data_IF_730630323035
#
_entry.id   IF_730630323035
#
_cell.length_a   1.000
_cell.length_b   1.000
_cell.length_c   1.000
_cell.angle_alpha   90.00
_cell.angle_beta   90.00
_cell.angle_gamma   90.00
#
_symmetry.space_group_name_H-M   'P 1'
#
loop_
_entity.id
_entity.type
_entity.pdbx_description
1 polymer ?
#
# COMPACT_ATOMS: atom_id res chain seq x y z
N UNK A 1 -3.27 -16.23 30.39
CA UNK A 1 -3.27 -14.25 29.82
C UNK A 1 -3.96 -15.02 28.41
N UNK A 2 -5.38 -14.67 27.91
CA UNK A 2 -5.83 -15.50 26.84
C UNK A 2 -5.57 -14.17 25.82
N UNK A 3 -4.71 -14.36 24.65
CA UNK A 3 -4.16 -14.02 23.06
C UNK A 3 -5.34 -13.76 22.22
N UNK A 4 -6.47 -14.18 23.14
CA UNK A 4 -7.81 -14.04 22.00
C UNK A 4 -8.34 -12.76 21.14
N UNK A 5 -7.79 -11.59 21.55
CA UNK A 5 -8.63 -10.27 21.62
C UNK A 5 -7.35 -9.37 20.39
N UNK A 6 -6.01 -9.62 20.10
CA UNK A 6 -4.76 -8.67 19.64
C UNK A 6 -5.19 -8.69 18.12
N UNK A 7 -5.77 -7.24 17.82
CA UNK A 7 -6.48 -6.93 16.31
C UNK A 7 -5.06 -6.95 15.75
N UNK A 8 -4.43 -7.63 15.20
CA UNK A 8 -3.16 -7.70 14.42
C UNK A 8 -2.86 -6.80 13.19
N UNK A 9 -3.93 -6.52 12.40
CA UNK A 9 -4.15 -5.59 11.21
C UNK A 9 -4.81 -4.01 11.65
N UNK A 10 -4.58 -3.71 12.97
CA UNK A 10 -4.31 -2.53 13.45
C UNK A 10 -3.19 -1.32 12.93
N UNK A 11 -3.62 -0.29 12.94
CA UNK A 11 -2.10 0.77 12.57
C UNK A 11 -0.85 0.40 13.04
N UNK A 12 -0.90 -0.17 14.24
CA UNK A 12 -0.02 -0.36 15.06
C UNK A 12 1.32 -1.38 14.15
N UNK A 13 0.60 -1.99 13.67
CA UNK A 13 1.21 -3.03 12.64
C UNK A 13 2.55 -2.31 12.15
N UNK A 14 2.10 -1.10 11.17
CA UNK A 14 3.15 -0.08 10.59
C UNK A 14 4.61 -0.27 11.50
N UNK A 15 4.89 0.12 12.40
CA UNK A 15 5.62 -0.09 13.80
C UNK A 15 6.28 -1.55 13.77
N UNK A 16 5.42 -2.45 13.63
CA UNK A 16 6.25 -3.72 13.45
C UNK A 16 6.94 -4.22 12.13
N UNK A 17 6.05 -3.69 11.45
CA UNK A 17 6.59 -3.38 10.27
C UNK A 17 8.05 -3.12 9.90
N UNK A 18 8.14 -1.73 10.33
CA UNK A 18 9.26 -0.99 10.34
C UNK A 18 10.29 -1.84 11.26
N UNK A 19 10.04 -1.98 12.27
CA UNK A 19 11.13 -3.16 13.13
C UNK A 19 11.22 -4.09 12.32
N UNK A 20 10.66 -4.85 11.70
CA UNK A 20 11.11 -5.88 11.27
C UNK A 20 11.72 -5.54 9.67
N UNK A 21 11.65 -4.83 8.72
CA UNK A 21 12.47 -4.07 8.00
C UNK A 21 13.42 -3.91 8.31
N UNK A 22 14.02 -3.20 9.75
CA UNK A 22 15.43 -2.78 10.24
C UNK A 22 16.36 -4.04 10.67
N UNK A 23 15.60 -4.92 11.43
CA UNK A 23 15.71 -6.40 11.56
C UNK A 23 16.50 -6.99 10.17
N UNK A 24 16.14 -7.15 9.13
CA UNK A 24 16.27 -7.84 7.83
C UNK A 24 17.50 -6.83 7.78
N UNK A 25 17.45 -5.50 7.29
CA UNK A 25 18.42 -4.83 6.92
C UNK A 25 19.93 -5.12 7.66
N UNK A 26 19.45 -5.29 9.43
CA UNK A 26 20.67 -5.33 9.76
C UNK A 26 21.72 -6.80 9.61
N UNK A 27 20.66 -7.71 9.15
CA UNK A 27 21.26 -9.07 8.56
C UNK A 27 21.94 -9.11 7.80
N UNK A 28 21.56 -8.40 6.86
CA UNK A 28 22.43 -7.71 5.61
C UNK A 28 23.59 -7.15 6.01
N UNK A 29 23.77 -6.26 6.52
CA UNK A 29 24.76 -5.21 6.95
C UNK A 29 26.16 -6.20 8.05
N UNK A 30 25.57 -7.28 8.65
CA UNK A 30 26.25 -8.08 9.65
C UNK A 30 26.92 -9.15 8.68
N UNK A 31 26.05 -9.69 7.41
CA UNK A 31 27.09 -10.48 6.56
C UNK A 31 27.57 -9.91 5.54
N UNK A 32 27.74 -8.59 5.43
CA UNK A 32 28.17 -7.77 4.68
C UNK A 32 27.82 -8.17 3.06
N UNK A 33 26.37 -8.67 3.05
CA UNK A 33 26.01 -9.37 1.29
C UNK A 33 26.35 -8.54 0.62
N UNK A 34 26.93 -8.26 -0.59
CA UNK A 34 27.35 -7.69 -1.49
C UNK A 34 28.10 -6.40 -1.16
N UNK A 35 28.78 -6.21 -0.15
CA UNK A 35 29.44 -4.97 0.05
C UNK A 35 28.53 -3.79 0.64
N UNK A 36 27.22 -4.13 1.37
CA UNK A 36 26.19 -3.15 2.32
C UNK A 36 27.30 -3.18 3.82
N UNK A 37 27.78 -1.69 3.75
CA UNK A 37 28.12 -1.53 5.13
C UNK A 37 26.98 -0.58 5.94
N UNK A 38 26.83 -0.85 6.92
CA UNK A 38 25.72 -0.02 8.41
C UNK A 38 25.28 1.11 7.90
N UNK A 39 24.27 1.16 8.06
CA UNK A 39 24.15 2.60 8.15
C UNK A 39 24.20 3.52 9.37
N UNK A 40 24.40 4.48 8.94
CA UNK A 40 24.60 5.78 9.71
C UNK A 40 23.63 6.21 11.06
N UNK A 41 23.95 6.26 12.10
CA UNK A 41 23.30 6.36 13.60
C UNK A 41 22.17 7.30 13.56
N UNK A 42 22.51 8.68 12.20
CA UNK A 42 21.73 9.51 11.95
C UNK A 42 19.84 8.83 11.17
N UNK A 43 20.28 7.96 10.06
CA UNK A 43 19.38 7.21 9.84
C UNK A 43 18.48 6.54 10.86
N UNK A 44 19.39 5.99 11.75
CA UNK A 44 17.79 5.38 12.58
C UNK A 44 17.15 6.28 13.33
N UNK A 45 17.64 7.75 13.75
CA UNK A 45 17.57 8.52 14.41
C UNK A 45 16.36 9.44 13.88
N UNK A 46 16.35 9.18 11.91
CA UNK A 46 15.47 9.71 11.41
C UNK A 46 14.28 8.83 11.51
N UNK A 47 14.24 7.31 11.08
CA UNK A 47 13.09 6.04 11.26
C UNK A 47 12.44 6.28 12.44
N UNK A 48 13.35 6.55 14.09
CA UNK A 48 12.75 7.08 15.45
C UNK A 48 11.88 7.97 14.97
N UNK A 49 12.61 9.17 14.30
CA UNK A 49 11.67 10.58 14.17
C UNK A 49 10.48 10.45 13.39
N UNK A 50 10.63 9.62 12.66
CA UNK A 50 9.52 9.27 11.65
C UNK A 50 8.18 8.37 12.45
N UNK A 51 8.35 7.18 13.42
CA UNK A 51 7.72 6.06 14.11
C UNK A 51 6.96 7.36 14.90
N UNK A 52 7.61 7.96 15.86
CA UNK A 52 7.43 8.83 16.90
C UNK A 52 5.74 10.04 15.95
N UNK A 53 6.54 10.41 15.19
CA UNK A 53 4.93 11.29 14.38
C UNK A 53 4.28 10.15 14.37
N UNK A 54 3.98 9.16 13.68
CA UNK A 54 3.27 8.51 13.23
C UNK A 54 2.40 8.24 14.35
N UNK A 55 3.07 7.81 15.62
CA UNK A 55 2.56 7.22 16.77
C UNK A 55 1.84 8.68 17.50
N UNK A 56 2.33 9.62 17.19
CA UNK A 56 1.44 11.35 17.31
C UNK A 56 0.68 11.01 16.83
N UNK A 57 0.21 11.13 15.35
CA UNK A 57 -0.64 11.18 14.22
C UNK A 57 -2.03 9.90 15.15
N UNK A 58 -1.49 8.59 15.12
CA UNK A 58 -2.28 7.67 15.95
C UNK A 58 -3.64 8.42 17.20
N UNK A 59 -2.70 8.66 18.43
CA UNK A 59 -2.85 9.24 19.55
C UNK A 59 -3.71 10.68 19.17
N UNK A 60 -3.56 11.69 18.19
CA UNK A 60 -4.31 12.52 17.85
C UNK A 60 -5.41 12.00 17.36
N UNK A 61 -5.68 11.04 16.22
CA UNK A 61 -7.35 10.68 16.05
C UNK A 61 -7.72 10.42 16.72
N UNK A 62 -7.17 9.65 17.86
CA UNK A 62 -8.23 9.00 18.87
C UNK A 62 -8.99 10.04 19.99
N UNK A 63 -7.77 10.82 20.25
CA UNK A 63 -8.20 12.62 20.63
C UNK A 63 -9.44 13.30 19.95
N UNK A 64 -9.47 12.95 18.64
CA UNK A 64 -10.68 13.68 17.81
C UNK A 64 -11.87 12.92 17.84
N UNK A 65 -11.45 11.62 17.71
CA UNK A 65 -12.63 10.88 18.06
C UNK A 65 -13.31 10.55 19.10
N UNK A 66 -13.29 11.37 19.99
CA UNK A 66 -13.46 11.08 21.70
C UNK A 66 -14.09 12.56 21.27
N UNK A 67 -13.67 13.55 21.07
CA UNK A 67 -13.98 15.01 20.91
C UNK A 67 -15.55 15.03 20.57
N UNK A 68 -14.99 14.86 18.96
CA UNK A 68 -15.99 14.99 18.03
C UNK A 68 -16.88 13.90 18.30
N UNK A 69 -17.62 13.53 19.84
CA UNK A 69 -18.44 11.94 20.36
C UNK A 69 -18.89 11.45 19.10
N UNK A 70 -17.84 10.77 18.36
CA UNK A 70 -18.64 9.81 17.25
C UNK A 70 -19.13 8.82 17.80
N UNK A 71 -20.43 8.95 17.88
CA UNK A 71 -21.34 7.92 17.92
C UNK A 71 -21.38 6.92 17.29
N UNK A 72 -22.05 5.29 17.74
CA UNK A 72 -22.07 4.47 16.63
C UNK A 72 -22.96 4.51 16.31
N UNK A 73 -23.22 5.51 15.62
CA UNK A 73 -24.07 5.94 14.35
C UNK A 73 -24.39 5.28 12.92
N UNK A 74 -25.87 4.47 12.61
CA UNK A 74 -25.44 3.58 11.76
C UNK A 74 -25.71 4.15 10.45
N UNK A 75 -25.45 5.02 10.10
CA UNK A 75 -25.61 6.43 8.81
C UNK A 75 -25.43 5.57 7.93
N UNK A 76 -25.66 4.51 7.34
CA UNK A 76 -25.19 3.67 6.62
C UNK A 76 -24.98 4.48 5.02
N UNK A 77 -24.05 4.61 4.22
CA UNK A 77 -23.87 4.67 2.65
C UNK A 77 -24.68 3.80 1.63
N UNK A 78 -25.77 3.20 2.46
CA UNK A 78 -27.00 2.47 2.43
C UNK A 78 -28.38 3.31 1.81
N UNK A 79 -28.43 4.55 2.65
CA UNK A 79 -29.60 5.35 2.09
C UNK A 79 -29.08 6.02 1.05
N UNK A 80 -27.99 6.64 0.39
CA UNK A 80 -27.43 6.78 -0.61
C UNK A 80 -28.20 5.89 -1.49
N UNK A 81 -27.61 4.50 -1.61
CA UNK A 81 -27.74 3.37 -2.29
C UNK A 81 -29.33 3.07 -2.59
N UNK A 82 -30.39 3.41 -1.27
CA UNK A 82 -31.67 3.14 -1.30
C UNK A 82 -32.33 4.01 -1.70
N UNK A 83 -31.63 5.41 -2.31
CA UNK A 83 -32.22 6.88 -3.03
C UNK A 83 -32.40 6.13 -4.38
N UNK A 84 -30.83 5.53 -5.11
CA UNK A 84 -31.09 5.18 -6.22
C UNK A 84 -31.63 3.79 -6.21
N UNK A 85 -32.90 3.84 -7.10
CA UNK A 85 -33.33 2.66 -7.36
C UNK A 85 -32.15 2.22 -8.49
N UNK A 86 -31.70 1.03 -8.21
CA UNK A 86 -31.31 0.50 -9.53
C UNK A 86 -31.76 -0.78 -9.76
N UNK A 87 -32.42 -1.04 -11.20
CA UNK A 87 -32.68 -2.32 -11.62
C UNK A 87 -31.36 -3.11 -11.69
N UNK A 88 -30.62 -2.99 -11.04
CA UNK A 88 -28.90 -4.02 -11.34
C UNK A 88 -29.06 -3.97 -9.98
N UNK A 89 -28.43 -5.09 -9.13
CA UNK A 89 -27.63 -5.06 -7.86
C UNK A 89 -26.87 -4.68 -7.73
N UNK A 90 -26.00 -4.14 -7.26
CA UNK A 90 -24.47 -3.35 -6.46
C UNK A 90 -23.79 -4.66 -6.67
N UNK A 91 -23.99 -6.08 -6.38
CA UNK A 91 -23.06 -6.92 -6.46
C UNK A 91 -22.87 -7.22 -7.87
N UNK A 92 -23.54 -7.08 -9.33
CA UNK A 92 -23.48 -7.31 -10.45
C UNK A 92 -22.37 -6.52 -10.63
N UNK A 93 -22.53 -5.20 -10.19
CA UNK A 93 -21.57 -3.71 -10.66
C UNK A 93 -20.60 -4.18 -10.56
N UNK A 94 -20.28 -4.55 -9.10
CA UNK A 94 -18.89 -4.67 -9.05
C UNK A 94 -18.39 -6.15 -9.92
N UNK A 95 -18.80 -7.27 -10.13
CA UNK A 95 -18.50 -8.69 -10.72
C UNK A 95 -18.03 -8.21 -12.07
N UNK A 96 -19.53 -6.93 -12.96
CA UNK A 96 -18.98 -6.39 -13.83
C UNK A 96 -17.38 -5.41 -14.34
N UNK A 97 -17.45 -4.82 -13.01
CA UNK A 97 -15.94 -4.22 -12.88
C UNK A 97 -14.73 -5.04 -12.96
N UNK A 98 -14.83 -6.06 -12.02
CA UNK A 98 -13.43 -7.14 -11.99
C UNK A 98 -13.19 -7.62 -13.23
N UNK A 99 -14.60 -7.82 -14.14
CA UNK A 99 -14.48 -8.66 -15.29
C UNK A 99 -13.25 -7.80 -16.24
N UNK A 100 -13.89 -6.33 -16.18
CA UNK A 100 -13.69 -5.53 -16.90
C UNK A 100 -12.10 -5.33 -16.49
N UNK A 101 -11.86 -5.15 -15.51
CA UNK A 101 -10.02 -4.78 -15.08
C UNK A 101 -9.76 -6.01 -15.56
N UNK A 102 -10.00 -7.13 -15.17
CA UNK A 102 -9.39 -8.65 -16.07
C UNK A 102 -8.72 -8.39 -17.40
N UNK A 103 -9.90 -8.35 -18.20
CA UNK A 103 -9.99 -8.03 -20.12
C UNK A 103 -9.31 -6.86 -19.87
N UNK A 104 -9.01 -5.73 -19.54
CA UNK A 104 -8.29 -4.67 -19.75
C UNK A 104 -6.36 -5.32 -19.62
N UNK A 105 -6.37 -6.02 -18.42
CA UNK A 105 -5.26 -6.54 -18.20
C UNK A 105 -4.50 -8.05 -18.93
N UNK A 106 -5.49 -8.70 -19.74
CA UNK A 106 -5.73 -9.57 -20.61
C UNK A 106 -5.22 -8.54 -21.91
N UNK A 107 -5.90 -7.65 -22.51
CA UNK A 107 -5.41 -6.94 -23.65
C UNK A 107 -3.61 -6.13 -22.88
N UNK A 108 -3.41 -5.58 -22.05
CA UNK A 108 -2.27 -5.23 -21.87
C UNK A 108 -1.37 -6.13 -22.05
N UNK A 109 -1.59 -7.34 -21.68
CA UNK A 109 -0.11 -8.33 -21.87
C UNK A 109 -0.16 -8.71 -23.36
N UNK A 110 -1.50 -9.17 -24.28
CA UNK A 110 -1.58 -9.17 -25.26
C UNK A 110 -0.67 -8.16 -26.48
N UNK A 111 -0.82 -6.52 -25.96
CA UNK A 111 -0.48 -5.37 -26.30
C UNK A 111 0.84 -5.57 -26.25
N UNK A 112 1.71 -5.99 -25.07
CA UNK A 112 3.31 -5.70 -24.76
C UNK A 112 4.00 -6.90 -25.47
N UNK A 113 3.00 -7.99 -26.29
CA UNK A 113 3.47 -8.68 -27.23
C UNK A 113 4.07 -10.28 -26.76
N UNK A 114 4.09 -10.22 -25.28
CA UNK A 114 4.74 -11.39 -24.54
C UNK A 114 4.43 -11.43 -23.60
N UNK A 115 5.10 -12.25 -22.56
CA UNK A 115 5.19 -12.60 -20.82
C UNK A 115 6.56 -11.57 -20.17
N UNK A 116 5.75 -10.34 -19.56
CA UNK A 116 7.08 -9.63 -19.30
C UNK A 116 8.06 -10.02 -17.86
N UNK A 117 7.03 -11.30 -17.62
CA UNK A 117 8.05 -11.88 -15.94
C UNK A 117 9.44 -12.40 -16.34
N UNK A 118 9.27 -12.81 -17.72
CA UNK A 118 10.55 -13.49 -18.28
C UNK A 118 10.91 -12.71 -19.44
N UNK A 119 10.74 -11.22 -19.02
CA UNK A 119 12.06 -10.73 -20.06
C UNK A 119 11.74 -9.16 -19.36
N UNK A 120 13.49 -8.72 -19.13
CA UNK A 120 13.48 -7.50 -18.60
C UNK A 120 13.09 -6.21 -19.06
N UNK A 121 13.43 -5.88 -20.87
CA UNK A 121 12.65 -5.72 -21.83
C UNK A 121 11.10 -5.13 -21.74
N UNK A 122 10.14 -6.56 -21.83
CA UNK A 122 8.90 -6.35 -21.74
C UNK A 122 8.47 -6.01 -20.01
N UNK A 123 9.06 -6.09 -19.50
CA UNK A 123 8.80 -5.49 -17.98
C UNK A 123 8.55 -4.47 -18.06
N UNK A 124 9.40 -3.35 -18.62
CA UNK A 124 10.03 -1.78 -18.39
C UNK A 124 8.57 -1.26 -19.03
N UNK A 125 8.01 -1.98 -20.81
CA UNK A 125 6.77 -1.85 -20.99
C UNK A 125 5.56 -2.18 -20.54
N UNK A 126 5.94 -3.08 -19.58
CA UNK A 126 3.98 -3.34 -19.31
C UNK A 126 3.16 -2.49 -18.14
N UNK A 127 3.91 -1.64 -17.86
CA UNK A 127 3.18 0.08 -17.05
C UNK A 127 3.02 0.74 -18.51
N UNK A 128 1.66 0.05 -18.54
CA UNK A 128 0.99 1.87 -19.67
C UNK A 128 -0.01 1.65 -19.09
N UNK A 129 -0.43 2.98 -20.01
CA UNK A 129 -1.85 3.44 -19.20
C UNK A 129 -3.22 2.24 -19.54
N UNK A 130 -3.69 1.21 -20.40
CA UNK A 130 -4.44 0.42 -19.79
C UNK A 130 -3.87 -0.73 -18.39
N UNK A 131 -2.68 -1.20 -18.26
CA UNK A 131 -2.27 -1.63 -17.18
C UNK A 131 -2.70 -0.50 -15.94
N UNK A 132 -2.61 0.42 -15.49
CA UNK A 132 -3.10 1.39 -14.76
C UNK A 132 -4.44 1.31 -14.42
N UNK A 133 -5.30 1.63 -15.27
CA UNK A 133 -6.73 1.96 -15.20
C UNK A 133 -7.65 0.54 -14.53
N UNK A 134 -6.60 -0.54 -15.38
CA UNK A 134 -6.91 -2.34 -15.09
C UNK A 134 -6.63 -2.72 -13.51
N UNK A 135 -5.67 -2.12 -12.83
CA UNK A 135 -5.04 -2.23 -11.92
C UNK A 135 -6.15 -0.94 -10.77
N UNK A 136 -6.35 -0.12 -11.20
CA UNK A 136 -7.10 0.72 -10.30
C UNK A 136 -8.80 0.66 -9.82
N UNK A 137 -9.25 -0.42 -11.22
CA UNK A 137 -10.55 -1.02 -11.45
C UNK A 137 -10.33 -2.20 -10.54
N UNK A 138 -9.56 -2.87 -10.39
CA UNK A 138 -9.66 -4.68 -10.46
C UNK A 138 -9.39 -4.34 -8.50
N UNK A 139 -8.43 -3.91 -8.24
CA UNK A 139 -8.39 -3.82 -6.93
C UNK A 139 -9.00 -3.38 -5.84
N UNK A 140 -10.05 -2.45 -5.96
CA UNK A 140 -10.71 -1.97 -5.27
C UNK A 140 -11.81 -2.84 -5.63
N UNK A 141 -12.40 -3.59 -6.64
CA UNK A 141 -13.85 -4.12 -6.53
C UNK A 141 -13.78 -5.70 -6.17
N UNK A 142 -12.52 -6.07 -6.21
CA UNK A 142 -11.86 -7.24 -5.59
C UNK A 142 -12.26 -7.08 -4.30
N UNK A 143 -11.54 -6.13 -3.78
CA UNK A 143 -11.51 -6.32 -1.60
C UNK A 143 -13.07 -5.63 -2.01
N UNK A 144 -14.20 -5.12 -2.64
CA UNK A 144 -15.14 -4.56 -2.24
C UNK A 144 -15.87 -5.71 -2.24
N UNK A 145 -15.89 -6.52 -3.46
CA UNK A 145 -16.53 -8.12 -3.14
C UNK A 145 -16.69 -9.21 -2.47
N UNK A 146 -15.07 -9.37 -2.05
CA UNK A 146 -15.20 -10.28 -0.73
C UNK A 146 -15.78 -9.21 0.26
N UNK A 147 -15.38 -8.28 0.74
CA UNK A 147 -15.54 -7.65 2.01
C UNK A 147 -17.26 -7.66 2.05
N UNK A 148 -18.20 -7.40 0.94
CA UNK A 148 -19.73 -7.58 1.59
C UNK A 148 -20.15 -8.75 0.97
N UNK A 149 -20.18 -9.73 -0.26
CA UNK A 149 -20.17 -10.70 -0.50
C UNK A 149 -19.73 -11.82 -0.33
N UNK A 150 -18.40 -11.95 -0.01
CA UNK A 150 -18.07 -13.15 0.48
C UNK A 150 -18.30 -14.97 0.25
N UNK A 151 -18.26 -14.97 -1.50
CA UNK A 151 -18.54 -15.95 -2.23
C UNK A 151 -17.33 -16.60 -2.45
N UNK A 152 -16.86 -18.53 -1.94
CA UNK A 152 -15.81 -19.15 -2.25
C UNK A 152 -15.70 -18.79 -3.84
N UNK A 153 -16.69 -18.74 -5.21
CA UNK A 153 -16.31 -18.52 -6.07
C UNK A 153 -15.65 -16.89 -6.53
N UNK A 154 -15.84 -15.95 -5.94
CA UNK A 154 -14.68 -15.04 -5.82
C UNK A 154 -13.99 -14.95 -5.84
N UNK A 155 -13.01 -15.98 -5.06
CA UNK A 155 -11.62 -16.07 -4.83
C UNK A 155 -10.86 -16.67 -6.39
N UNK A 156 -11.71 -17.33 -7.04
CA UNK A 156 -11.46 -17.79 -8.63
C UNK A 156 -11.36 -16.56 -9.28
N UNK A 157 -11.85 -15.50 -9.20
CA UNK A 157 -11.64 -14.14 -9.94
C UNK A 157 -10.03 -13.43 -9.55
N UNK A 158 -10.04 -13.65 -7.53
CA UNK A 158 -8.91 -13.27 -7.27
C UNK A 158 -7.87 -13.69 -7.74
N UNK A 159 -7.77 -15.06 -7.78
CA UNK A 159 -6.45 -15.81 -8.26
C UNK A 159 -6.37 -16.01 -9.45
N UNK A 160 -7.36 -15.51 -10.81
CA UNK A 160 -6.99 -15.34 -12.14
C UNK A 160 -6.80 -13.78 -12.40
N UNK A 161 -7.40 -12.66 -11.29
CA UNK A 161 -6.56 -11.40 -11.33
C UNK A 161 -5.02 -11.61 -10.97
N UNK A 162 -4.69 -11.98 -9.79
CA UNK A 162 -3.36 -12.23 -9.22
C UNK A 162 -2.07 -12.71 -10.04
N UNK A 163 -2.93 -13.95 -10.79
CA UNK A 163 -2.01 -14.63 -12.28
C UNK A 163 -1.42 -13.71 -13.39
N UNK A 164 -2.67 -13.06 -13.53
CA UNK A 164 -2.60 -12.05 -14.50
C UNK A 164 -1.54 -10.66 -14.29
N UNK A 165 -2.07 -9.92 -13.18
CA UNK A 165 -0.83 -9.31 -12.49
C UNK A 165 1.06 -9.67 -12.28
N UNK A 166 0.65 -11.03 -11.42
CA UNK A 166 1.99 -11.36 -11.41
C UNK A 166 2.65 -11.40 -12.82
N UNK A 167 2.14 -12.20 -13.36
CA UNK A 167 3.07 -12.18 -15.00
C UNK A 167 3.54 -11.12 -15.19
N UNK A 168 3.05 -10.02 -15.27
CA UNK A 168 3.40 -8.65 -15.57
C UNK A 168 5.00 -8.51 -14.76
N UNK A 169 5.73 -9.51 -13.83
CA UNK A 169 6.99 -9.31 -13.42
C UNK A 169 7.35 -8.46 -12.05
N UNK A 170 6.00 -7.44 -12.30
CA UNK A 170 5.67 -6.43 -10.97
C UNK A 170 5.73 -7.20 -9.11
N UNK A 171 6.90 -7.38 -8.60
CA UNK A 171 6.31 -7.89 -6.98
C UNK A 171 5.56 -6.75 -6.49
N UNK A 172 5.85 -5.71 -5.93
CA UNK A 172 5.14 -4.74 -5.32
C UNK A 172 3.80 -5.18 -5.82
N UNK A 173 3.11 -4.80 -7.06
CA UNK A 173 1.58 -4.88 -7.59
C UNK A 173 1.13 -6.31 -7.07
N UNK A 174 2.01 -7.54 -7.16
CA UNK A 174 1.54 -8.80 -6.94
C UNK A 174 1.26 -8.93 -5.20
N UNK A 175 1.94 -8.36 -4.75
CA UNK A 175 2.25 -7.94 -3.11
C UNK A 175 1.11 -7.25 -2.41
N UNK A 176 0.86 -6.26 -3.08
CA UNK A 176 -0.60 -5.22 -2.79
C UNK A 176 -1.81 -6.00 -3.15
N UNK A 177 -1.46 -6.84 -3.78
CA UNK A 177 -3.19 -7.48 -4.05
C UNK A 177 -3.30 -8.58 -3.51
N UNK A 178 -2.46 -9.76 -2.91
CA UNK A 178 -2.59 -10.34 -1.95
C UNK A 178 -2.60 -9.55 -0.48
N UNK A 179 -1.81 -8.67 0.07
CA UNK A 179 -1.82 -8.13 1.13
C UNK A 179 -3.34 -7.50 1.18
N UNK A 180 -3.72 -6.99 0.43
CA UNK A 180 -5.35 -6.21 0.73
C UNK A 180 -6.35 -7.49 0.65
N UNK A 181 -6.08 -8.03 -0.22
CA UNK A 181 -7.29 -9.42 0.05
C UNK A 181 -6.98 -10.09 1.27
N UNK A 182 -5.92 -10.49 1.73
CA UNK A 182 -5.86 -11.07 2.90
C UNK A 182 -6.36 -10.27 4.56
N UNK A 183 -5.85 -8.87 3.99
CA UNK A 183 -6.41 -8.50 5.34
C UNK A 183 -7.99 -8.16 5.07
N UNK A 184 -8.70 -8.04 3.94
CA UNK A 184 -10.13 -8.16 3.91
C UNK A 184 -10.36 -9.37 4.40
N UNK A 185 -10.14 -10.74 4.08
CA UNK A 185 -10.85 -11.69 4.23
C UNK A 185 -10.31 -12.27 5.62
N UNK A 186 -9.19 -11.19 6.53
CA UNK A 186 -8.89 -11.65 8.33
C UNK A 186 -10.35 -11.28 8.86
N UNK A 187 -10.58 -9.73 8.47
CA UNK A 187 -11.63 -8.92 8.97
C UNK A 187 -13.47 -9.19 8.39
N UNK A 188 -13.39 -9.90 7.61
CA UNK A 188 -14.89 -11.15 7.01
C UNK A 188 -14.85 -12.13 8.02
N UNK A 189 -13.89 -13.10 7.74
CA UNK A 189 -13.79 -14.34 8.24
C UNK A 189 -13.56 -14.28 9.75
N UNK A 190 -12.85 -13.60 9.73
CA UNK A 190 -12.04 -13.41 11.43
C UNK A 190 -10.91 -14.66 11.77
N UNK A 191 -10.05 -14.80 10.69
CA UNK A 191 -9.27 -14.89 10.73
C UNK A 191 -8.35 -16.01 11.72
N UNK A 192 -8.65 -17.04 12.13
CA UNK A 192 -7.08 -17.33 13.27
C UNK A 192 -5.56 -16.93 13.29
N UNK A 193 -5.17 -16.64 13.98
CA UNK A 193 -3.66 -16.56 13.94
C UNK A 193 -2.79 -17.65 13.30
N UNK A 194 -3.18 -18.94 13.30
CA UNK A 194 -2.18 -19.46 12.54
C UNK A 194 -2.22 -19.49 10.96
N UNK A 195 -3.59 -19.12 10.69
CA UNK A 195 -3.85 -18.72 9.08
C UNK A 195 -3.10 -17.25 8.66
N UNK A 196 -2.52 -16.22 9.27
CA UNK A 196 -2.00 -15.22 9.47
C UNK A 196 -0.27 -15.58 9.22
N UNK A 197 0.11 -17.13 9.88
CA UNK A 197 1.27 -17.63 9.94
C UNK A 197 1.87 -18.19 8.61
N UNK A 198 0.59 -19.18 8.00
CA UNK A 198 0.66 -19.66 7.23
C UNK A 198 0.75 -17.96 5.90
N UNK A 199 -0.24 -17.23 6.28
CA UNK A 199 0.07 -16.37 5.06
C UNK A 199 1.33 -15.72 5.20
N UNK A 200 1.85 -15.74 6.25
CA UNK A 200 3.15 -14.64 6.30
C UNK A 200 4.15 -15.41 5.70
N UNK A 201 4.15 -16.65 5.50
CA UNK A 201 5.17 -18.09 4.92
C UNK A 201 5.00 -18.05 3.28
N UNK A 202 3.69 -18.05 3.09
CA UNK A 202 3.15 -18.64 1.86
C UNK A 202 3.55 -16.83 0.90
N UNK A 203 3.53 -15.67 1.47
CA UNK A 203 4.04 -14.18 1.09
C UNK A 203 5.83 -14.19 0.74
N UNK A 204 6.31 -14.38 1.52
CA UNK A 204 7.68 -15.14 1.67
C UNK A 204 8.30 -15.50 0.70
N UNK A 205 7.43 -16.91 0.75
CA UNK A 205 7.87 -17.40 -0.66
C UNK A 205 7.14 -17.24 -1.72
N UNK A 206 6.76 -16.80 -2.12
CA UNK A 206 5.81 -16.13 -3.56
C UNK A 206 6.98 -14.87 -3.56
N UNK A 207 7.53 -14.38 -2.94
CA UNK A 207 8.13 -12.70 -2.80
C UNK A 207 9.18 -13.32 -3.57
N UNK A 208 10.09 -14.38 -2.44
CA UNK A 208 11.52 -14.33 -2.59
C UNK A 208 11.49 -15.18 -4.00
N UNK A 209 10.49 -15.75 -4.90
CA UNK A 209 10.29 -16.89 -5.48
C UNK A 209 10.16 -15.57 -7.01
N UNK A 210 9.10 -14.90 -7.13
CA UNK A 210 9.08 -13.92 -8.19
C UNK A 210 9.90 -12.83 -8.37
N UNK A 211 10.77 -12.50 -7.01
CA UNK A 211 11.64 -11.70 -7.10
C UNK A 211 13.16 -11.92 -7.71
N UNK A 212 13.36 -13.45 -7.26
CA UNK A 212 14.58 -13.75 -7.81
C UNK A 212 14.40 -14.19 -9.49
N UNK A 213 13.20 -14.97 -9.84
CA UNK A 213 12.56 -14.98 -11.29
C UNK A 213 12.90 -13.54 -11.94
N UNK A 214 12.54 -12.77 -12.10
CA UNK A 214 12.52 -11.24 -12.11
C UNK A 214 13.60 -10.82 -12.22
N UNK A 215 14.84 -10.39 -11.43
CA UNK A 215 16.07 -10.46 -11.50
C UNK A 215 16.96 -11.16 -12.81
N UNK A 216 16.35 -12.55 -12.11
CA UNK A 216 17.23 -13.48 -13.35
C UNK A 216 16.85 -13.21 -14.79
N UNK A 217 15.81 -12.75 -15.09
CA UNK A 217 14.78 -12.79 -16.16
C UNK A 217 15.65 -11.14 -17.18
N UNK A 218 16.73 -10.60 -16.12
CA UNK A 218 17.17 -8.80 -16.34
C UNK A 218 18.14 -9.41 -17.28
N UNK A 219 18.59 -9.52 -18.49
CA UNK A 219 19.50 -9.85 -19.27
C UNK A 219 21.02 -9.29 -19.10
N UNK A 220 20.72 -8.35 -18.96
CA UNK A 220 21.67 -7.38 -18.63
C UNK A 220 22.36 -6.95 -17.21
N UNK A 221 21.99 -7.64 -16.24
CA UNK A 221 22.18 -7.84 -14.67
C UNK A 221 22.93 -9.33 -14.42
N UNK A 222 23.79 -9.53 -14.27
CA UNK A 222 24.38 -11.21 -13.73
C UNK A 222 24.42 -10.91 -12.12
N UNK A 223 23.43 -11.02 -11.54
CA UNK A 223 23.57 -11.62 -9.68
C UNK A 223 23.98 -13.03 -9.04
N UNK A 224 25.25 -12.69 -8.51
CA UNK A 224 25.35 -14.06 -7.71
C UNK A 224 24.38 -14.49 -6.41
N UNK A 225 23.68 -13.30 -6.34
CA UNK A 225 23.27 -13.69 -4.82
C UNK A 225 22.28 -14.60 -5.11
N UNK A 226 22.52 -15.29 -4.00
CA UNK A 226 20.82 -16.62 -4.11
C UNK A 226 19.71 -15.87 -3.31
N UNK A 227 18.09 -16.64 -3.56
CA UNK A 227 17.53 -15.64 -3.40
C UNK A 227 17.24 -15.73 -1.88
N UNK A 228 17.26 -15.84 -1.14
CA UNK A 228 17.50 -15.66 0.57
C UNK A 228 18.29 -14.61 0.80
N UNK A 229 19.33 -13.91 0.19
CA UNK A 229 20.80 -13.30 -0.05
C UNK A 229 20.02 -12.14 -0.52
N UNK A 230 19.22 -12.55 -1.39
CA UNK A 230 18.67 -11.63 -2.24
C UNK A 230 17.23 -10.73 -1.23
N UNK A 231 16.70 -11.25 -0.73
CA UNK A 231 15.60 -10.93 0.18
C UNK A 231 16.20 -9.99 1.35
N UNK A 232 17.13 -10.25 2.38
CA UNK A 232 18.19 -9.14 2.83
C UNK A 232 18.96 -8.49 1.83
N UNK A 233 19.61 -8.23 0.74
CA UNK A 233 20.42 -7.53 0.19
C UNK A 233 19.01 -6.16 -0.03
N UNK A 234 17.49 -6.65 -0.30
CA UNK A 234 16.95 -5.41 -0.89
C UNK A 234 16.44 -4.79 0.52
N UNK A 235 16.27 -4.95 2.03
CA UNK A 235 16.07 -4.36 2.83
C UNK A 235 17.73 -3.86 3.36
N UNK A 236 18.08 -4.04 3.19
CA UNK A 236 19.93 -3.06 3.44
C UNK A 236 20.50 -2.21 2.36
N UNK A 237 19.68 -2.24 1.13
CA UNK A 237 20.37 -1.65 0.11
C UNK A 237 19.29 -0.38 0.23
N UNK A 238 17.91 -0.61 0.41
CA UNK A 238 17.11 0.01 0.64
C UNK A 238 17.11 1.21 1.88
N UNK A 239 18.07 0.86 3.03
CA UNK A 239 18.28 1.49 4.33
C UNK A 239 19.31 2.55 3.71
N UNK A 240 20.65 1.64 3.16
CA UNK A 240 21.73 2.26 2.51
C UNK A 240 21.35 3.58 1.60
N UNK A 241 20.35 3.72 0.36
CA UNK A 241 19.61 4.62 0.02
C UNK A 241 18.77 5.70 1.01
N UNK A 242 18.21 5.12 1.76
CA UNK A 242 17.56 6.25 3.04
C UNK A 242 19.14 6.69 3.70
N UNK A 243 20.37 6.55 4.13
CA UNK A 243 21.35 6.89 4.96
C UNK A 243 21.84 7.88 4.01
N UNK A 244 22.08 7.58 3.05
CA UNK A 244 22.50 8.93 1.72
C UNK A 244 21.29 9.73 1.53
N UNK A 245 20.01 9.85 1.58
CA UNK A 245 19.07 10.56 1.27
C UNK A 245 18.82 11.22 3.02
N UNK A 246 19.46 10.72 3.65
CA UNK A 246 19.80 11.96 5.37
C UNK A 246 20.63 12.82 5.24
N UNK A 247 21.64 12.62 4.07
CA UNK A 247 22.63 13.29 3.99
C UNK A 247 22.04 15.11 2.96
N UNK A 248 20.98 14.92 2.34
CA UNK A 248 20.84 15.12 1.27
C UNK A 248 19.65 15.97 1.34
N UNK A 249 19.27 15.88 2.72
CA UNK A 249 17.66 16.92 3.05
C UNK A 249 17.67 17.80 2.22
N UNK A 250 15.89 17.69 1.50
CA UNK A 250 15.33 18.71 1.29
C UNK A 250 16.43 18.63 -0.69
N UNK A 251 17.24 18.39 -0.77
CA UNK A 251 17.57 18.65 -2.23
C UNK A 251 16.65 18.54 -3.29
N UNK A 252 15.76 17.78 -3.43
CA UNK A 252 14.43 17.78 -4.71
C UNK A 252 13.43 19.13 -4.38
N UNK A 253 13.32 19.94 -3.36
CA UNK A 253 12.37 20.93 -3.01
C UNK A 253 11.22 20.66 -3.58
N UNK A 254 10.29 19.29 -3.77
CA UNK A 254 9.32 19.11 -3.53
C UNK A 254 9.07 18.52 -5.56
N UNK A 255 10.33 18.48 -6.17
CA UNK A 255 9.82 17.65 -7.27
C UNK A 255 9.71 16.29 -7.45
N UNK A 256 9.75 15.42 -6.28
CA UNK A 256 9.65 14.45 -6.07
C UNK A 256 7.92 14.26 -5.84
N UNK A 257 7.34 14.70 -5.47
CA UNK A 257 5.95 15.13 -4.85
C UNK A 257 5.40 15.61 -6.02
N UNK A 258 5.89 16.28 -6.74
CA UNK A 258 4.86 17.21 -7.95
C UNK A 258 5.53 15.17 -8.99
N UNK A 259 6.71 15.03 -9.52
CA UNK A 259 6.54 14.19 -10.18
C UNK A 259 5.74 12.64 -10.11
N UNK A 260 5.80 12.48 -8.50
CA UNK A 260 4.39 11.36 -8.40
C UNK A 260 3.25 11.20 -8.72
N UNK A 261 3.07 13.09 -8.49
CA UNK A 261 1.58 13.41 -8.85
C UNK A 261 1.63 12.97 -10.84
N UNK A 262 2.10 14.06 -10.95
CA UNK A 262 2.15 14.37 -12.57
C UNK A 262 3.15 13.17 -13.62
N UNK A 263 3.94 12.51 -13.00
CA UNK A 263 5.00 11.34 -13.57
C UNK A 263 4.73 10.60 -14.35
N UNK A 264 3.11 10.05 -14.40
CA UNK A 264 2.80 9.65 -15.09
C UNK A 264 2.29 10.10 -17.04
N UNK A 265 1.91 11.28 -16.57
CA UNK A 265 1.58 12.55 -17.49
C UNK A 265 2.97 12.56 -17.93
N UNK A 266 3.92 13.00 -18.14
CA UNK A 266 5.11 13.38 -18.48
C UNK A 266 6.52 13.05 -18.15
N UNK A 267 6.13 11.04 -18.29
CA UNK A 267 6.76 9.87 -18.81
C UNK A 267 8.01 9.96 -17.81
N UNK A 268 8.07 10.40 -16.56
CA UNK A 268 8.68 10.61 -15.76
C UNK A 268 8.76 9.65 -14.38
N UNK A 269 9.75 8.97 -13.79
CA UNK A 269 9.72 8.02 -13.15
C UNK A 269 10.12 8.64 -12.01
N UNK A 270 9.16 8.96 -10.76
CA UNK A 270 10.02 9.66 -9.09
C UNK A 270 11.58 8.79 -9.15
N UNK A 271 11.13 7.36 -8.85
CA UNK A 271 12.50 6.50 -8.63
C UNK A 271 13.71 6.77 -9.32
N UNK A 272 13.75 7.13 -10.47
CA UNK A 272 14.90 7.78 -11.12
C UNK A 272 15.10 8.86 -10.61
N UNK A 273 14.41 9.94 -10.15
CA UNK A 273 15.17 11.09 -9.60
C UNK A 273 15.94 10.75 -8.32
N UNK A 274 15.11 9.87 -7.19
CA UNK A 274 15.66 9.33 -6.18
C UNK A 274 17.52 8.87 -6.46
N UNK A 275 17.13 7.81 -7.69
CA UNK A 275 18.57 7.44 -7.91
C UNK A 275 19.47 8.59 -8.51
N UNK A 276 18.88 9.52 -9.14
CA UNK A 276 19.91 10.40 -10.22
C UNK A 276 20.36 11.29 -8.61
N UNK A 277 19.29 11.48 -8.00
CA UNK A 277 19.93 12.86 -6.64
C UNK A 277 20.85 11.98 -5.90
N UNK A 278 20.35 10.86 -5.07
CA UNK A 278 21.16 10.20 -4.44
C UNK A 278 22.08 9.20 -4.58
N UNK A 279 22.09 8.70 -5.52
CA UNK A 279 23.26 7.96 -6.43
C UNK A 279 24.31 8.39 -7.23
N UNK A 280 23.85 9.78 -8.18
CA UNK A 280 24.44 10.08 -8.75
C UNK A 280 24.88 9.68 -10.38
N UNK A 281 23.58 8.60 -10.61
CA UNK A 281 23.25 8.08 -11.95
C UNK A 281 21.85 7.36 -11.98
N UNK A 282 21.63 7.56 -13.36
CA UNK A 282 20.17 7.16 -13.77
C UNK A 282 19.84 5.73 -13.51
N UNK A 283 19.25 5.67 -12.27
CA UNK A 283 18.53 4.35 -12.02
C UNK A 283 17.27 4.18 -11.37
N UNK A 284 16.56 3.91 -11.56
CA UNK A 284 15.13 3.64 -10.70
C UNK A 284 15.53 2.82 -9.44
N UNK A 285 15.58 3.80 -8.80
CA UNK A 285 15.65 2.81 -6.95
C UNK A 285 14.99 3.51 -6.39
N UNK A 286 14.09 2.52 -5.02
CA UNK A 286 13.56 3.02 -4.17
C UNK A 286 14.30 3.30 -2.46
N UNK A 287 13.62 4.52 -2.26
CA UNK A 287 13.82 4.53 -0.86
C UNK A 287 12.81 3.87 0.20
N UNK A 288 12.86 4.29 1.44
CA UNK A 288 11.80 3.86 2.89
C UNK A 288 10.83 4.44 2.09
N UNK A 289 9.27 4.23 3.52
CA UNK A 289 8.19 5.63 3.35
C UNK A 289 8.99 6.73 3.82
N UNK A 290 9.91 6.72 4.25
CA UNK A 290 10.93 8.39 4.58
C UNK A 290 11.41 8.69 4.10
N UNK A 291 11.65 8.33 2.87
CA UNK A 291 12.78 9.10 2.15
C UNK A 291 12.65 10.03 1.24
N UNK A 292 11.26 9.88 0.44
CA UNK A 292 11.00 11.00 -0.29
C UNK A 292 10.62 12.28 0.30
N UNK A 293 9.82 12.11 1.09
CA UNK A 293 9.41 13.65 2.19
C UNK A 293 10.47 14.34 2.55
N UNK A 294 11.52 13.44 2.76
CA UNK A 294 13.13 13.44 3.77
C UNK A 294 13.71 14.30 2.71
N UNK A 295 13.62 13.98 1.39
CA UNK A 295 14.26 14.16 0.35
C UNK A 295 13.83 15.72 -0.43
N UNK A 296 12.69 15.67 -0.34
CA UNK A 296 11.80 16.76 -0.98
C UNK A 296 12.13 18.04 0.46
N UNK A 297 11.39 17.89 1.21
CA UNK A 297 10.83 18.78 2.45
C UNK A 297 11.87 18.84 3.80
N UNK A 298 12.66 17.85 3.88
CA UNK A 298 13.56 17.55 5.09
C UNK A 298 12.56 17.11 6.08
N UNK A 299 12.92 17.45 7.22
CA UNK A 299 11.94 16.64 8.56
C UNK A 299 11.17 17.20 8.66
N UNK A 300 10.68 18.63 8.74
CA UNK A 300 9.14 18.86 8.37
C UNK A 300 7.88 18.14 7.39
N UNK A 301 8.69 17.58 6.16
CA UNK A 301 7.72 16.95 5.45
C UNK A 301 7.58 15.75 5.84
N UNK A 302 8.50 14.91 6.20
CA UNK A 302 8.76 13.50 6.77
C UNK A 302 7.85 13.67 8.03
N UNK A 303 7.77 14.59 8.79
CA UNK A 303 7.25 14.83 10.01
C UNK A 303 5.63 15.04 9.68
N UNK A 304 5.21 15.83 8.80
CA UNK A 304 3.95 15.80 8.23
C UNK A 304 3.20 14.48 7.75
N UNK A 305 4.40 14.05 6.89
CA UNK A 305 3.73 12.76 6.33
C UNK A 305 3.36 11.66 7.20
N UNK A 306 4.38 11.08 8.07
CA UNK A 306 4.00 10.28 8.92
C UNK A 306 3.15 10.84 10.05
N UNK A 307 2.84 12.05 10.47
CA UNK A 307 2.04 12.18 11.33
C UNK A 307 0.19 11.81 10.32
N UNK A 308 0.18 12.30 9.68
CA UNK A 308 -1.03 12.48 8.51
C UNK A 308 -1.31 11.05 8.24
N UNK A 309 -0.51 10.12 8.24
CA UNK A 309 -0.62 8.63 7.77
C UNK A 309 -0.79 7.70 8.73
N UNK A 310 -0.35 8.56 10.18
CA UNK A 310 -0.57 7.82 11.49
C UNK A 310 -2.37 8.32 11.52
N UNK A 311 -2.81 9.26 11.77
CA UNK A 311 -4.16 9.49 11.76
C UNK A 311 -5.29 9.10 10.73
N UNK A 312 -4.85 9.40 9.77
CA UNK A 312 -5.84 8.33 8.56
C UNK A 312 -5.63 6.95 8.55
N UNK A 313 -4.99 6.25 8.70
CA UNK A 313 -4.55 4.81 8.95
C UNK A 313 -5.78 4.66 10.32
N UNK A 314 -5.27 5.73 11.03
CA UNK A 314 -6.68 5.09 12.38
C UNK A 314 -7.93 5.56 12.09
N UNK A 315 -8.11 6.78 11.63
CA UNK A 315 -9.50 7.11 11.59
C UNK A 315 -10.37 5.92 10.37
N UNK A 316 -10.02 5.22 9.53
CA UNK A 316 -9.90 4.33 8.49
C UNK A 316 -10.35 3.24 9.32
N UNK A 317 -9.20 2.85 10.34
CA UNK A 317 -9.32 1.56 11.21
C UNK A 317 -10.70 1.77 12.28
N UNK A 318 -10.80 2.81 12.38
CA UNK A 318 -12.07 3.16 13.25
C UNK A 318 -13.56 2.90 12.30
N UNK A 319 -13.72 3.76 11.14
CA UNK A 319 -14.97 3.66 10.54
C UNK A 319 -14.83 1.90 10.08
N UNK A 320 -14.07 1.11 9.73
CA UNK A 320 -14.35 0.01 8.85
C UNK A 320 -14.99 -0.99 10.07
N UNK A 321 -14.16 -0.66 11.29
CA UNK A 321 -14.94 -2.18 12.80
C UNK A 321 -16.12 -1.33 12.90
N UNK A 322 -16.81 -0.25 12.48
CA UNK A 322 -17.97 0.28 12.87
C UNK A 322 -19.41 -0.34 11.42
N UNK A 323 -18.23 0.50 10.16
CA UNK A 323 -19.13 -0.08 9.58
C UNK A 323 -19.50 -1.65 8.31
N UNK A 324 -17.91 -1.50 8.30
CA UNK A 324 -17.69 -2.86 7.70
C UNK A 324 -17.87 -3.21 6.29
N UNK A 325 -17.62 -4.03 5.39
CA UNK A 325 -18.08 -3.67 3.73
C UNK A 325 -17.31 -3.03 3.06
N UNK A 326 -17.54 -2.28 2.31
CA UNK A 326 -16.49 -0.86 1.67
C UNK A 326 -15.40 0.11 2.09
N UNK A 327 -15.97 -0.09 3.58
CA UNK A 327 -14.84 0.07 4.47
C UNK A 327 -13.20 -0.52 4.74
N UNK A 328 -13.70 -1.77 5.24
CA UNK A 328 -12.85 -2.47 5.05
C UNK A 328 -12.18 -2.66 4.19
N UNK A 329 -12.49 -2.98 2.64
CA UNK A 329 -11.49 -2.99 1.40
C UNK A 329 -10.97 -1.93 1.45
N UNK A 330 -10.96 -0.74 1.26
CA UNK A 330 -10.67 0.49 1.20
C UNK A 330 -9.54 0.77 2.49
N UNK A 331 -10.01 0.11 3.72
CA UNK A 331 -8.75 -0.13 5.25
C UNK A 331 -7.44 -0.87 4.87
N UNK A 332 -8.42 -2.50 4.02
CA UNK A 332 -7.23 -3.43 3.54
C UNK A 332 -6.04 -2.37 3.08
N UNK A 333 -6.55 -2.08 1.62
CA UNK A 333 -5.65 -1.80 0.54
C UNK A 333 -4.92 -0.80 1.03
N UNK A 334 -5.08 0.19 1.95
CA UNK A 334 -4.38 1.21 2.24
C UNK A 334 -3.35 0.93 3.29
N UNK A 335 -4.03 -0.19 4.30
CA UNK A 335 -3.17 -0.67 5.16
C UNK A 335 -1.81 -1.38 4.53
N UNK A 336 -2.11 -2.45 3.00
CA UNK A 336 -1.32 -2.88 2.32
C UNK A 336 -0.55 -2.51 1.73
N UNK A 337 -0.84 -0.93 1.23
CA UNK A 337 0.16 -0.19 0.67
C UNK A 337 1.21 0.26 1.33
N UNK A 338 0.65 0.72 2.64
CA UNK A 338 1.45 1.50 3.76
C UNK A 338 2.68 0.51 3.93
N UNK A 339 2.43 -0.88 4.17
CA UNK A 339 3.53 -1.81 4.79
C UNK A 339 4.32 -2.15 3.30
N UNK A 340 4.26 -1.67 2.57
CA UNK A 340 4.53 -2.03 0.98
C UNK A 340 5.64 -0.61 0.63
N UNK A 341 4.96 0.58 1.65
CA UNK A 341 5.98 1.46 1.15
C UNK A 341 7.15 1.95 2.31
N UNK A 342 6.75 0.88 3.14
CA UNK A 342 7.97 0.89 4.17
C UNK A 342 9.28 0.05 3.49
N UNK A 343 9.09 -0.40 2.27
CA UNK A 343 10.36 -0.93 1.38
C UNK A 343 10.21 0.21 0.42
N UNK A 344 9.40 0.34 -0.48
CA UNK A 344 9.50 1.30 -1.68
C UNK A 344 9.21 2.73 -1.66
N UNK A 345 8.42 3.19 -0.49
CA UNK A 345 8.39 4.67 -0.70
C UNK A 345 7.45 5.05 -1.55
N UNK A 346 6.65 6.21 -0.84
CA UNK A 346 5.70 6.34 -1.43
C UNK A 346 5.54 7.19 -2.65
N UNK A 347 6.32 6.48 -3.65
CA UNK A 347 6.78 7.25 -4.89
C UNK A 347 4.95 6.88 -6.10
N UNK A 348 3.85 6.41 -5.82
CA UNK A 348 3.52 5.56 -6.54
C UNK A 348 2.24 6.13 -6.70
N UNK A 349 1.45 6.43 -8.13
CA UNK A 349 0.76 7.78 -8.55
C UNK A 349 -0.84 6.81 -8.41
N UNK A 350 -0.73 5.60 -8.29
CA UNK A 350 -1.66 4.46 -8.39
C UNK A 350 -2.34 4.35 -7.18
N UNK A 351 -1.52 4.33 -6.35
CA UNK A 351 -1.70 4.23 -4.52
C UNK A 351 -2.03 5.61 -3.59
N UNK A 352 -1.27 6.93 -4.23
CA UNK A 352 -2.34 8.27 -4.08
C UNK A 352 -3.68 8.34 -4.65
N UNK A 353 -3.96 7.78 -5.30
CA UNK A 353 -5.90 7.57 -5.87
C UNK A 353 -6.04 7.17 -4.79
N UNK A 354 -5.96 5.71 -4.24
CA UNK A 354 -6.72 4.75 -3.56
C UNK A 354 -6.58 5.63 -2.01
N UNK A 355 -5.32 6.23 -1.87
CA UNK A 355 -5.24 7.63 -0.27
C UNK A 355 -6.56 8.87 -0.74
N UNK A 356 -7.08 9.26 -1.66
CA UNK A 356 -7.72 10.20 -1.82
C UNK A 356 -9.59 9.32 -1.93
N UNK A 357 -9.61 8.40 -2.57
CA UNK A 357 -10.95 8.00 -2.51
C UNK A 357 -10.82 7.34 -1.08
N UNK A 358 -10.17 6.51 -0.33
CA UNK A 358 -10.15 6.83 1.48
C UNK A 358 -10.38 7.58 2.08
N UNK A 359 -9.81 8.90 1.81
CA UNK A 359 -9.98 10.36 2.41
C UNK A 359 -11.54 10.81 2.32
N UNK A 360 -12.17 10.67 1.10
CA UNK A 360 -13.45 11.44 0.95
C UNK A 360 -14.52 10.28 1.40
N UNK A 361 -14.24 8.91 1.62
CA UNK A 361 -15.04 7.67 2.70
C UNK A 361 -14.50 8.25 4.15
N UNK A 362 -13.63 9.06 4.64
CA UNK A 362 -13.86 9.58 5.80
C UNK A 362 -14.51 10.80 5.53
N UNK A 363 -14.67 11.66 4.81
CA UNK A 363 -15.17 13.47 5.13
C UNK A 363 -16.89 12.88 5.08
N UNK A 364 -17.14 11.87 3.97
CA UNK A 364 -18.53 11.79 3.64
C UNK A 364 -19.04 10.82 4.87
N UNK A 365 -18.67 10.16 6.04
CA UNK A 365 -18.96 9.71 7.04
C UNK A 365 -18.98 10.87 7.58
N UNK A 366 -18.06 12.09 7.92
CA UNK A 366 -18.19 12.68 9.47
C UNK A 366 -19.21 13.72 8.85
N UNK A 367 -19.44 14.29 7.52
CA UNK A 367 -20.67 15.35 7.29
C UNK A 367 -22.00 14.73 7.33
N UNK A 368 -22.22 13.28 7.45
CA UNK A 368 -23.44 12.72 7.21
C UNK A 368 -23.92 12.56 8.79
N UNK A 369 -22.76 12.15 9.66
CA UNK A 369 -22.86 12.27 11.06
C UNK A 369 -23.47 13.64 11.69
N UNK A 370 -22.22 15.35 11.27
CA UNK A 370 -23.35 16.20 11.35
C UNK A 370 -24.40 16.71 11.60
N UNK A 371 -24.93 16.36 9.91
CA UNK A 371 -26.35 16.87 9.31
C UNK A 371 -27.37 16.07 10.18
N UNK A 372 -26.91 14.81 10.44
CA UNK A 372 -28.14 14.31 11.50
C UNK A 372 -28.67 14.61 13.02
N UNK A 373 -27.22 15.19 13.52
CA UNK A 373 -27.67 15.99 14.53
C UNK A 373 -28.84 17.26 14.85
N UNK A 374 -28.59 18.20 13.43
CA UNK A 374 -29.05 19.17 13.39
C UNK A 374 -30.45 18.93 12.89
N UNK A 375 -30.94 17.61 12.15
CA UNK A 375 -32.32 17.28 12.24
C UNK A 375 -32.85 16.85 13.29
N UNK A 376 -32.62 16.10 14.42
CA UNK A 376 -32.55 16.33 15.86
C UNK A 376 -32.67 16.98 16.55
N UNK A 377 -32.10 18.30 16.65
CA UNK A 377 -32.42 19.67 17.19
C UNK A 377 -33.90 20.36 16.61
N UNK A 378 -33.94 20.42 15.17
CA UNK A 378 -34.98 21.41 14.74
C UNK A 378 -36.29 20.45 14.74
N UNK A 379 -36.08 19.07 15.55
CA UNK A 379 -37.16 18.45 15.10
C UNK A 379 -38.07 18.09 16.99
N UNK A 380 -37.93 18.64 17.64
CA UNK A 380 -38.00 18.88 19.20
C UNK A 380 -38.68 20.27 19.43
N UNK A 381 -39.38 20.48 18.31
CA UNK A 381 -40.30 22.45 18.81
C UNK A 381 -41.39 21.76 18.33
#
# INVERSE_FOLDING_TARGET
MKIRNIDIFSPYIMIFGILLYLALAVVAFNYNINGLEPSSSLTYYTVFYGVTLFLVGIFFAIYIQRYLKIKKSSLSFIKFSKKLKPHISFEKIILSLIIMGILLQIVNIYLVGGIPLFSGYLKAKAITKIWFVSYLIFLPSINILLAKFNRKWYYLLFAVGLLLFAITGYRTTTMAIIFSVFITSYYVLNLKFKYILIFAMLMLIIGVSVGYIAVKAIEWQQWNLNPFELFFYRAGYTLNVLDRVVEMVGATKGSLFYYTLTGFFESMDPRIIIGETVLKYRVSTTSTIFGPALLDFGYLGLGVQMFLLGIYLKLLHTLQKMKKGIYTAFYAIILAHSLIWIETGPTDLVVWAFFVIGLLLILLNYTLDSKSEVKTENGAL
#
